data_IF_805401459186
#
_entry.id   IF_805401459186
#
_cell.length_a   1.000
_cell.length_b   1.000
_cell.length_c   1.000
_cell.angle_alpha   90.00
_cell.angle_beta   90.00
_cell.angle_gamma   90.00
#
_symmetry.space_group_name_H-M   'P 1'
#
loop_
_entity.id
_entity.type
_entity.pdbx_description
1 polymer ?
#
# COMPACT_ATOMS: atom_id res chain seq x y z
N UNK A 1 46.89 -10.56 12.91
CA UNK A 1 45.38 -9.75 13.36
C UNK A 1 44.91 -8.75 12.80
N UNK A 2 45.75 -7.81 11.97
CA UNK A 2 45.33 -6.80 10.89
C UNK A 2 44.29 -7.44 9.91
N UNK A 3 44.85 -8.49 9.56
CA UNK A 3 44.16 -9.16 8.01
C UNK A 3 42.64 -9.90 8.49
N UNK A 4 41.98 -10.01 9.69
CA UNK A 4 41.32 -10.85 10.45
C UNK A 4 40.34 -10.08 10.51
N UNK A 5 40.43 -8.63 11.14
CA UNK A 5 39.12 -7.07 11.09
C UNK A 5 39.38 -6.79 9.61
N UNK A 6 40.12 -6.60 8.58
CA UNK A 6 39.63 -6.55 7.13
C UNK A 6 38.52 -7.71 6.83
N UNK A 7 38.70 -8.84 7.06
CA UNK A 7 37.62 -9.47 6.77
C UNK A 7 36.69 -9.88 7.35
N UNK A 8 36.71 -9.47 8.64
CA UNK A 8 35.51 -9.44 9.15
C UNK A 8 34.42 -8.04 9.00
N UNK A 9 35.09 -6.97 8.84
CA UNK A 9 34.06 -5.60 8.22
C UNK A 9 33.73 -5.47 6.96
N UNK A 10 34.67 -6.86 5.97
CA UNK A 10 33.65 -7.09 4.64
C UNK A 10 32.57 -8.11 4.66
N UNK A 11 32.72 -8.91 5.86
CA UNK A 11 31.59 -9.55 6.03
C UNK A 11 30.16 -9.19 6.06
N UNK A 12 30.30 -7.63 7.17
CA UNK A 12 29.65 -6.74 7.61
C UNK A 12 28.44 -6.18 7.05
N UNK A 13 28.90 -5.58 5.37
CA UNK A 13 28.47 -5.44 4.43
C UNK A 13 27.39 -6.06 3.36
N UNK A 14 27.33 -7.37 3.73
CA UNK A 14 25.91 -8.03 2.60
C UNK A 14 24.65 -7.98 3.80
N UNK A 15 24.18 -6.28 4.17
CA UNK A 15 23.13 -6.15 4.42
C UNK A 15 22.05 -5.77 4.19
N UNK A 16 21.21 -6.77 4.14
CA UNK A 16 19.98 -6.12 4.12
C UNK A 16 19.29 -5.54 2.78
N UNK A 17 19.69 -6.25 1.51
CA UNK A 17 19.02 -5.70 0.46
C UNK A 17 17.05 -5.74 0.15
N UNK A 18 16.51 -4.72 0.30
CA UNK A 18 15.24 -4.70 -0.17
C UNK A 18 15.22 -5.34 -1.53
N UNK A 19 14.42 -6.07 -1.84
CA UNK A 19 14.57 -6.46 -3.08
C UNK A 19 13.37 -5.98 -3.88
N UNK A 20 13.45 -5.80 -4.72
CA UNK A 20 11.88 -5.66 -6.42
C UNK A 20 11.51 -6.90 -6.53
N UNK A 21 10.79 -7.02 -6.79
CA UNK A 21 9.70 -8.40 -7.07
C UNK A 21 9.35 -8.14 -8.50
N UNK A 22 9.45 -8.89 -9.37
CA UNK A 22 8.96 -8.51 -10.55
C UNK A 22 7.93 -9.30 -10.53
N UNK A 23 6.59 -8.53 -11.00
CA UNK A 23 5.39 -9.37 -10.73
C UNK A 23 4.46 -8.76 -11.94
N UNK A 24 3.76 -9.50 -12.51
CA UNK A 24 2.77 -8.87 -13.56
C UNK A 24 1.33 -9.04 -13.47
N UNK A 25 0.39 -8.00 -12.97
CA UNK A 25 -0.80 -8.27 -12.45
C UNK A 25 -1.57 -9.19 -13.74
N UNK A 26 -2.72 -9.93 -12.66
CA UNK A 26 -3.64 -11.40 -13.37
C UNK A 26 -4.79 -10.80 -13.28
N UNK A 27 -5.63 -11.59 -13.52
CA UNK A 27 -6.92 -11.18 -14.28
C UNK A 27 -7.84 -11.42 -12.52
N UNK A 28 -8.41 -10.37 -12.06
CA UNK A 28 -9.47 -10.75 -10.92
C UNK A 28 -10.95 -9.76 -11.25
N UNK A 29 -11.67 -11.09 -10.19
CA UNK A 29 -12.95 -10.45 -10.43
C UNK A 29 -13.43 -9.22 -9.63
N UNK A 30 -14.63 -8.48 -9.65
CA UNK A 30 -14.54 -7.14 -8.80
C UNK A 30 -14.75 -7.24 -7.14
N UNK A 31 -15.72 -8.70 -7.11
CA UNK A 31 -16.19 -9.39 -5.49
C UNK A 31 -14.93 -9.44 -4.76
N UNK A 32 -13.76 -10.22 -5.59
CA UNK A 32 -12.43 -10.58 -5.05
C UNK A 32 -11.58 -9.84 -5.12
N UNK A 33 -11.82 -8.64 -5.67
CA UNK A 33 -11.01 -7.48 -5.54
C UNK A 33 -11.18 -6.94 -4.71
N UNK A 34 -12.28 -6.18 -4.50
CA UNK A 34 -13.17 -5.74 -3.00
C UNK A 34 -12.18 -6.45 -2.08
N UNK A 35 -12.68 -7.68 -1.91
CA UNK A 35 -12.06 -8.61 -0.44
C UNK A 35 -10.65 -8.38 -0.25
N UNK A 36 -10.11 -8.67 -1.73
CA UNK A 36 -8.57 -8.64 -1.36
C UNK A 36 -7.91 -7.23 -0.61
N UNK A 37 -8.26 -6.13 -1.48
CA UNK A 37 -7.91 -4.87 -1.02
C UNK A 37 -8.43 -4.58 0.83
N UNK A 38 -9.57 -5.04 0.80
CA UNK A 38 -10.16 -4.89 2.27
C UNK A 38 -9.44 -5.43 3.50
N UNK A 39 -9.05 -7.12 2.96
CA UNK A 39 -8.33 -7.86 4.03
C UNK A 39 -6.37 -7.21 4.02
N UNK A 40 -6.38 -6.76 3.11
CA UNK A 40 -4.67 -6.37 3.03
C UNK A 40 -4.80 -5.26 3.68
N UNK A 41 -5.78 -4.25 3.72
CA UNK A 41 -5.95 -3.09 4.60
C UNK A 41 -6.11 -3.00 5.82
N UNK A 42 -6.82 -4.16 6.31
CA UNK A 42 -7.26 -4.72 7.84
C UNK A 42 -6.22 -5.71 8.21
N UNK A 43 -5.79 -6.08 7.40
CA UNK A 43 -4.43 -6.68 8.11
C UNK A 43 -3.28 -6.22 8.40
N UNK A 44 -3.06 -4.79 8.27
CA UNK A 44 -2.03 -4.61 8.82
C UNK A 44 -1.68 -3.91 10.40
N UNK A 45 -0.32 -4.29 10.62
CA UNK A 45 0.23 -4.22 11.85
C UNK A 45 -0.14 -3.03 12.91
N UNK A 46 -0.59 -3.33 13.76
CA UNK A 46 -0.73 -2.30 15.14
C UNK A 46 -1.33 -1.13 14.96
N UNK A 47 -0.55 0.13 14.85
CA UNK A 47 -0.78 1.38 14.79
C UNK A 47 -1.04 1.60 12.67
N UNK A 48 -0.64 1.24 12.32
CA UNK A 48 -0.94 1.14 10.71
C UNK A 48 -2.10 0.46 10.48
N UNK A 49 -3.30 -0.50 11.29
CA UNK A 49 -4.36 -1.22 11.15
C UNK A 49 -5.32 0.06 10.99
N UNK A 50 -6.11 0.19 9.99
CA UNK A 50 -7.00 0.92 10.22
C UNK A 50 -8.47 0.57 11.04
N UNK A 51 -9.51 1.08 11.28
CA UNK A 51 -10.81 0.75 11.83
C UNK A 51 -11.84 0.57 10.80
N UNK A 52 -11.56 0.82 9.63
CA UNK A 52 -12.48 0.74 8.45
C UNK A 52 -11.95 1.38 7.33
N UNK A 53 -12.09 0.17 6.39
CA UNK A 53 -12.32 0.47 4.79
C UNK A 53 -13.29 0.84 4.14
N UNK A 54 -13.43 2.20 3.09
CA UNK A 54 -14.49 1.89 1.98
C UNK A 54 -13.51 2.04 0.91
N UNK A 55 -14.51 0.82 -0.02
CA UNK A 55 -13.36 1.23 -1.58
C UNK A 55 -14.70 1.40 -2.61
N UNK A 56 -14.86 2.70 -3.79
CA UNK A 56 -15.78 2.35 -4.65
C UNK A 56 -14.55 2.16 -5.98
N UNK A 57 -15.31 3.14 -7.27
CA UNK A 57 -14.65 3.12 -8.35
C UNK A 57 -13.82 3.90 -8.78
N UNK A 58 -13.98 4.45 -7.91
CA UNK A 58 -12.79 5.71 -7.75
C UNK A 58 -11.95 6.16 -6.95
N UNK A 59 -11.85 5.66 -5.78
CA UNK A 59 -10.78 5.57 -4.46
C UNK A 59 -11.25 4.53 -3.37
N UNK A 60 -9.94 4.19 -2.94
CA UNK A 60 -10.18 3.55 -1.56
C UNK A 60 -9.64 4.74 -0.45
N UNK A 61 -10.57 4.45 0.62
CA UNK A 61 -10.20 5.37 1.76
C UNK A 61 -10.47 4.57 3.33
N UNK A 62 -9.63 4.77 3.91
CA UNK A 62 -9.62 4.38 5.57
C UNK A 62 -8.89 5.78 6.76
N UNK A 63 -9.41 5.27 7.67
CA UNK A 63 -8.55 6.22 8.48
C UNK A 63 -7.14 5.73 8.96
N UNK A 64 -5.82 6.83 8.99
CA UNK A 64 -4.41 6.78 8.96
C UNK A 64 -4.39 6.85 10.77
N UNK A 65 -3.91 5.45 11.33
CA UNK A 65 -3.72 6.23 12.64
C UNK A 65 -2.56 6.24 12.94
N UNK A 66 -1.51 6.44 12.07
CA UNK A 66 -0.39 7.10 11.95
C UNK A 66 0.10 8.33 11.58
N UNK A 67 -0.94 9.07 10.84
CA UNK A 67 -1.37 10.31 10.69
C UNK A 67 -1.35 11.48 12.42
N UNK A 68 0.32 11.28 13.31
CA UNK A 68 0.21 12.40 14.58
C UNK A 68 0.02 13.56 13.48
N UNK A 69 -1.12 13.50 14.20
CA UNK A 69 -1.59 15.55 13.82
C UNK A 69 -2.34 16.51 13.05
N UNK A 70 -3.39 16.61 13.08
CA UNK A 70 -4.33 17.91 12.78
C UNK A 70 -5.44 17.29 13.99
N UNK A 71 -6.12 17.83 15.13
CA UNK A 71 -7.35 17.58 15.41
C UNK A 71 -8.10 18.54 14.13
N UNK A 72 -9.09 17.68 13.31
CA UNK A 72 -10.14 18.37 12.50
C UNK A 72 -11.36 18.45 13.71
N UNK A 73 -12.00 19.48 13.76
CA UNK A 73 -13.26 20.03 14.47
C UNK A 73 -14.32 18.37 14.64
N UNK A 74 -15.43 17.87 15.40
CA UNK A 74 -15.76 17.32 15.51
C UNK A 74 -17.12 18.10 14.38
N UNK A 75 -17.23 17.30 13.37
CA UNK A 75 -18.17 17.10 12.52
C UNK A 75 -19.80 16.43 12.96
N UNK A 76 -20.78 17.35 12.97
CA UNK A 76 -22.13 16.75 13.61
C UNK A 76 -22.35 15.29 13.34
N UNK A 77 -23.61 15.14 14.48
CA UNK A 77 -23.68 14.05 14.55
C UNK A 77 -24.27 13.28 13.57
N UNK A 78 -23.82 12.55 12.45
CA UNK A 78 -25.06 11.78 11.41
C UNK A 78 -24.62 11.32 10.06
N UNK A 79 -23.05 10.96 9.81
CA UNK A 79 -22.34 11.19 8.90
C UNK A 79 -20.89 10.38 8.60
N UNK A 80 -21.02 9.26 8.40
CA UNK A 80 -20.00 8.31 7.53
C UNK A 80 -18.49 7.95 8.62
N UNK A 81 -18.31 6.44 8.42
CA UNK A 81 -16.81 6.27 9.54
C UNK A 81 -16.04 7.18 8.70
N UNK A 82 -14.92 8.15 9.78
CA UNK A 82 -14.01 8.57 9.62
C UNK A 82 -12.96 8.31 8.39
N UNK A 83 -12.96 8.37 7.61
CA UNK A 83 -11.86 8.05 6.31
C UNK A 83 -10.99 9.24 6.13
N UNK A 84 -10.08 9.75 6.85
CA UNK A 84 -9.49 10.73 6.67
C UNK A 84 -8.42 10.63 5.51
N UNK A 85 -7.56 9.36 5.26
CA UNK A 85 -7.10 9.42 3.94
C UNK A 85 -8.09 8.75 2.71
N UNK A 86 -8.18 8.99 1.60
CA UNK A 86 -8.30 8.59 0.40
C UNK A 86 -6.84 8.57 -0.79
N UNK A 87 -7.19 7.37 -0.99
CA UNK A 87 -6.42 7.55 -2.67
C UNK A 87 -7.17 6.76 -3.64
N UNK A 88 -7.21 8.08 -4.24
CA UNK A 88 -7.94 7.81 -6.09
C UNK A 88 -6.63 7.22 -6.66
N UNK A 89 -7.67 6.00 -7.49
CA UNK A 89 -7.61 4.39 -8.37
C UNK A 89 -6.69 5.13 -9.66
N UNK A 90 -7.21 6.44 -10.04
CA UNK A 90 -6.44 7.28 -11.22
C UNK A 90 -5.02 7.73 -10.71
N UNK A 91 -4.50 8.44 -9.48
CA UNK A 91 -3.95 9.19 -9.22
C UNK A 91 -2.59 7.85 -9.43
N UNK A 92 -2.52 6.59 -8.91
CA UNK A 92 -1.67 5.64 -8.89
C UNK A 92 -1.14 5.25 -10.15
N UNK A 93 0.37 5.85 -10.41
CA UNK A 93 0.71 5.99 -11.97
C UNK A 93 1.35 4.57 -11.55
N UNK A 94 2.23 3.96 -10.67
CA UNK A 94 2.58 2.69 -10.49
C UNK A 94 2.45 2.04 -9.51
N UNK A 95 2.78 0.48 -9.01
CA UNK A 95 2.85 -0.33 -7.89
C UNK A 95 3.89 -1.08 -8.11
N UNK A 96 4.23 -1.35 -6.97
CA UNK A 96 5.80 -2.15 -6.85
C UNK A 96 6.01 -2.65 -6.04
N UNK A 97 6.00 -3.89 -5.98
CA UNK A 97 6.15 -5.06 -5.09
C UNK A 97 7.66 -5.20 -4.48
N UNK A 98 8.23 -4.99 -3.11
CA UNK A 98 9.27 -5.08 -2.45
C UNK A 98 9.36 -6.30 -1.07
N UNK A 99 9.98 -7.16 -1.59
CA UNK A 99 10.48 -8.10 -0.38
C UNK A 99 11.40 -7.49 0.65
N UNK A 100 11.33 -7.47 1.63
CA UNK A 100 12.19 -7.07 2.87
C UNK A 100 12.22 -8.65 4.03
N UNK A 101 13.26 -8.96 3.86
CA UNK A 101 13.58 -9.92 4.72
C UNK A 101 11.79 -11.26 4.04
N UNK A 102 11.56 -11.24 5.28
CA UNK A 102 10.55 -12.40 5.08
C UNK A 102 8.77 -11.56 5.23
N UNK A 103 9.06 -10.24 4.36
CA UNK A 103 7.82 -9.68 4.43
C UNK A 103 7.90 -9.15 3.46
N UNK A 104 6.27 -8.96 2.47
CA UNK A 104 6.33 -8.40 1.49
C UNK A 104 5.40 -6.54 1.66
N UNK A 105 6.17 -5.72 0.62
CA UNK A 105 5.32 -4.93 1.07
C UNK A 105 4.75 -4.04 -0.50
N UNK A 106 3.58 -3.72 -0.53
CA UNK A 106 3.36 -3.29 -2.33
C UNK A 106 2.96 -1.87 -2.07
N UNK A 107 4.28 -1.17 -2.30
CA UNK A 107 4.19 0.48 -2.26
C UNK A 107 3.40 1.11 -3.51
N UNK A 108 2.41 2.40 -3.51
CA UNK A 108 2.17 2.60 -4.08
C UNK A 108 2.39 4.25 -4.71
N UNK A 109 3.06 4.37 -6.17
CA UNK A 109 3.61 5.53 -6.50
C UNK A 109 2.71 6.33 -7.38
N UNK A 110 3.27 7.92 -6.99
CA UNK A 110 2.35 8.87 -7.78
C UNK A 110 2.63 8.86 -9.25
N UNK A 111 2.39 9.81 -10.19
CA UNK A 111 2.92 10.13 -11.40
C UNK A 111 4.50 10.90 -11.20
N UNK A 112 4.64 11.27 -10.28
CA UNK A 112 5.96 11.93 -10.06
C UNK A 112 6.70 10.77 -9.46
N UNK A 113 6.86 9.76 -9.07
CA UNK A 113 7.48 8.73 -8.78
C UNK A 113 7.49 9.18 -7.01
N UNK A 114 6.62 9.82 -6.39
CA UNK A 114 6.68 9.62 -5.09
C UNK A 114 5.74 9.14 -4.15
N UNK A 115 6.35 8.18 -2.92
CA UNK A 115 5.69 7.22 -2.63
C UNK A 115 4.34 7.82 -1.94
N UNK A 116 2.79 6.93 -1.77
CA UNK A 116 1.87 7.37 -2.06
C UNK A 116 1.34 6.81 -0.44
N UNK A 117 1.66 5.37 -0.88
CA UNK A 117 1.48 4.25 0.63
C UNK A 117 1.95 3.15 0.45
N UNK A 118 2.47 2.53 1.64
CA UNK A 118 3.04 1.20 1.78
C UNK A 118 1.98 0.09 2.41
N UNK A 119 1.69 -1.04 1.97
CA UNK A 119 1.00 -2.04 2.64
C UNK A 119 1.71 -3.32 2.60
N UNK A 120 2.25 -3.77 4.09
CA UNK A 120 3.08 -4.77 4.37
C UNK A 120 1.76 -6.12 4.38
N UNK A 121 2.73 -7.12 3.78
CA UNK A 121 2.06 -8.70 3.79
C UNK A 121 3.23 -9.30 4.36
N UNK A 122 2.45 -10.89 4.37
CA UNK A 122 3.93 -11.84 5.40
C UNK A 122 3.54 -12.91 4.02
N UNK A 123 3.04 -12.49 3.04
CA UNK A 123 2.38 -13.70 2.14
C UNK A 123 2.44 -13.25 1.22
N UNK A 124 3.50 -13.46 -0.14
CA UNK A 124 3.90 -12.99 -1.39
C UNK A 124 2.91 -13.11 -2.43
N UNK A 125 1.95 -13.99 -1.66
CA UNK A 125 0.68 -14.89 -2.82
C UNK A 125 -0.30 -13.51 -2.33
N UNK A 126 -0.44 -13.27 -1.13
CA UNK A 126 -1.23 -12.24 -0.99
C UNK A 126 -1.39 -10.50 -1.78
N UNK A 127 0.48 -10.44 -1.06
CA UNK A 127 0.76 -8.98 -2.14
C UNK A 127 0.69 -9.00 -3.51
N UNK A 128 0.83 -9.90 -4.29
CA UNK A 128 0.57 -10.29 -5.31
C UNK A 128 -1.29 -9.78 -5.82
N UNK A 129 -2.15 -11.09 -5.33
CA UNK A 129 -3.44 -10.79 -5.59
C UNK A 129 -3.63 -9.21 -4.79
N UNK A 130 -3.07 -8.72 -4.14
CA UNK A 130 -3.93 -7.06 -4.09
C UNK A 130 -2.92 -6.03 -4.84
N UNK A 131 -2.05 -6.30 -5.48
CA UNK A 131 -1.23 -5.96 -7.06
C UNK A 131 -2.75 -6.17 -8.06
N UNK A 132 -3.05 -6.95 -8.00
CA UNK A 132 -3.93 -7.49 -9.45
C UNK A 132 -5.10 -6.95 -8.99
N UNK A 133 -5.47 -6.64 -7.95
CA UNK A 133 -7.14 -5.85 -7.33
C UNK A 133 -6.58 -4.28 -7.73
N UNK A 134 -6.05 -3.52 -7.40
CA UNK A 134 -5.15 -2.54 -7.69
C UNK A 134 -5.25 -1.89 -8.91
N UNK A 135 -4.72 -2.96 -10.09
CA UNK A 135 -4.43 -2.94 -11.40
C UNK A 135 -6.38 -3.05 -11.89
N UNK A 136 -7.29 -3.85 -11.43
CA UNK A 136 -8.20 -4.00 -11.90
C UNK A 136 -8.75 -2.50 -11.18
N UNK A 137 -9.44 -2.23 -10.66
CA UNK A 137 -9.73 -1.08 -9.95
C UNK A 137 -9.38 0.51 -10.96
N UNK A 138 -7.32 0.70 -10.88
CA UNK A 138 -7.47 1.69 -11.87
C UNK A 138 -7.23 0.97 -13.16
N UNK A 139 -7.78 0.40 -13.69
CA UNK A 139 -8.39 0.47 -15.59
C UNK A 139 -9.80 -0.05 -15.37
N UNK A 140 -10.28 0.26 -14.26
CA UNK A 140 -11.94 1.27 -14.38
C UNK A 140 -11.88 2.04 -13.55
N UNK A 141 -11.06 3.07 -13.10
CA UNK A 141 -11.21 4.45 -12.75
C UNK A 141 -11.81 5.32 -13.64
N UNK A 142 -12.97 5.89 -13.34
CA UNK A 142 -13.01 7.25 -14.31
C UNK A 142 -11.91 8.12 -14.48
N UNK A 143 -11.62 8.60 -15.64
CA UNK A 143 -11.14 9.24 -16.00
C UNK A 143 -11.12 10.92 -14.82
N UNK A 144 -10.55 11.26 -14.51
CA UNK A 144 -10.17 13.01 -13.58
C UNK A 144 -10.79 13.73 -14.87
N UNK A 145 -12.12 13.76 -15.39
CA UNK A 145 -12.53 14.81 -16.34
C UNK A 145 -12.24 16.14 -15.38
N UNK A 146 -11.62 16.72 -14.81
CA UNK A 146 -11.81 18.04 -14.15
C UNK A 146 -11.97 18.08 -12.55
N UNK A 147 -11.55 18.06 -12.02
CA UNK A 147 -11.31 18.85 -10.33
C UNK A 147 -10.62 20.01 -10.21
N UNK A 148 -10.49 20.88 -11.04
CA UNK A 148 -10.16 21.98 -11.34
C UNK A 148 -10.88 22.88 -10.05
#
# INVERSE_FOLDING_TARGET
>A
MRQIWIALLALVLTGCSSSLVDYSPQGISEPEAHAVIEQMILAQPGQLRPDSVYIDNHYMGFNDPGAAGVPVTPAAEGTAARNDKRIYFNSIASVQLYQLFNRYTVQLFDADGQALIGFASESQVQAERFIDALQFYRNQAPATDGLN
#
